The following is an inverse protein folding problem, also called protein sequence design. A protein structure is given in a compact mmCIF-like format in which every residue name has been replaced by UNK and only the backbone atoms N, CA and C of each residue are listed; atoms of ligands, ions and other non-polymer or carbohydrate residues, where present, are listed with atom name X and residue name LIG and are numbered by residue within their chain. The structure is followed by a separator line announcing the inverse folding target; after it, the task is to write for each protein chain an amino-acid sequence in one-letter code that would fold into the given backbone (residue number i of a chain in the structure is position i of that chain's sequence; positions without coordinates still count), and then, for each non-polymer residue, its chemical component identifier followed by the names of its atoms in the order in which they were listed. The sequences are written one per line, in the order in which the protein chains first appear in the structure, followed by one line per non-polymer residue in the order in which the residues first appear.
data_IF_747000912116
#
_entry.id   IF_747000912116
#
_cell.length_a   1.000
_cell.length_b   1.000
_cell.length_c   1.000
_cell.angle_alpha   90.00
_cell.angle_beta   90.00
_cell.angle_gamma   90.00
#
_symmetry.space_group_name_H-M   'P 1'
#
loop_
_entity.id
_entity.type
_entity.pdbx_description
1 polymer ?
#
# COMPACT_ATOMS: atom_id res chain seq x y z
N UNK A 1 -39.25 35.51 -11.55
CA UNK A 1 -39.03 35.28 -9.94
C UNK A 1 -37.73 34.51 -10.23
N UNK A 2 -36.85 35.50 -9.19
CA UNK A 2 -35.69 34.75 -9.23
C UNK A 2 -35.13 34.44 -8.17
N UNK A 3 -34.40 33.19 -8.13
CA UNK A 3 -33.66 32.65 -7.08
C UNK A 3 -32.82 33.29 -6.17
N UNK A 4 -32.97 34.02 -4.84
CA UNK A 4 -32.19 34.61 -4.43
C UNK A 4 -31.03 32.84 -3.90
N UNK A 5 -29.44 33.65 -4.75
CA UNK A 5 -28.08 32.87 -4.25
C UNK A 5 -28.34 33.15 -3.08
N UNK A 6 -28.88 33.09 -2.26
CA UNK A 6 -28.05 33.21 -0.28
C UNK A 6 -26.45 32.62 -0.70
N UNK A 7 -25.67 33.22 -0.95
CA UNK A 7 -24.03 33.42 -0.44
C UNK A 7 -24.19 33.32 1.21
N UNK A 8 -24.24 31.76 1.68
CA UNK A 8 -23.38 31.84 3.14
C UNK A 8 -22.51 32.21 3.30
N UNK A 9 -21.68 33.20 3.57
CA UNK A 9 -20.85 33.61 3.82
C UNK A 9 -19.96 32.80 5.24
N UNK A 10 -20.00 31.31 4.99
CA UNK A 10 -19.11 31.19 6.38
C UNK A 10 -18.30 32.08 6.43
N UNK A 11 -18.45 32.62 8.00
CA UNK A 11 -17.91 33.45 8.89
C UNK A 11 -16.75 32.05 9.59
N UNK A 12 -15.60 31.43 8.98
CA UNK A 12 -14.72 30.58 9.05
C UNK A 12 -13.62 30.66 10.49
N UNK A 13 -14.53 30.35 11.26
CA UNK A 13 -13.94 30.36 12.86
C UNK A 13 -12.27 30.75 12.73
N UNK A 14 -11.61 31.62 13.55
CA UNK A 14 -10.53 31.45 13.83
C UNK A 14 -10.04 30.34 14.46
N UNK A 15 -8.53 30.07 14.15
CA UNK A 15 -7.73 28.91 15.26
C UNK A 15 -8.30 28.53 16.78
N UNK A 16 -8.01 30.22 17.44
CA UNK A 16 -8.40 30.30 18.40
C UNK A 16 -9.83 29.85 18.93
N UNK A 17 -10.50 30.51 18.14
CA UNK A 17 -12.11 30.39 18.52
C UNK A 17 -12.63 28.61 18.38
N UNK A 18 -11.74 28.17 17.16
CA UNK A 18 -11.79 26.73 17.46
C UNK A 18 -11.76 25.45 18.53
N UNK A 19 -10.09 26.00 19.01
CA UNK A 19 -9.60 25.62 20.28
C UNK A 19 -10.85 25.45 21.64
N UNK A 20 -11.25 26.90 21.57
CA UNK A 20 -12.03 27.11 23.00
C UNK A 20 -13.40 26.29 22.96
N UNK A 21 -13.94 25.90 21.12
CA UNK A 21 -15.33 25.76 21.17
C UNK A 21 -15.11 24.09 21.11
N UNK A 22 -13.39 23.22 21.32
CA UNK A 22 -13.11 21.84 21.30
C UNK A 22 -13.17 21.08 19.99
N UNK A 23 -13.19 22.13 18.98
CA UNK A 23 -13.37 21.64 17.80
C UNK A 23 -12.14 21.15 16.86
N UNK A 24 -11.55 20.01 17.68
CA UNK A 24 -10.28 19.68 17.78
C UNK A 24 -9.71 19.55 16.43
N UNK A 25 -10.73 18.71 15.41
CA UNK A 25 -10.27 18.36 13.91
C UNK A 25 -9.99 19.87 13.00
N UNK A 26 -10.98 20.59 13.22
CA UNK A 26 -11.07 21.80 12.49
C UNK A 26 -9.72 22.83 12.87
N UNK A 27 -9.53 22.86 14.22
CA UNK A 27 -8.39 23.62 14.82
C UNK A 27 -6.98 23.25 13.99
N UNK A 28 -6.89 21.77 14.17
CA UNK A 28 -5.38 21.30 13.50
C UNK A 28 -5.69 21.42 12.22
N UNK A 29 -6.76 21.35 11.75
CA UNK A 29 -6.61 21.95 9.77
C UNK A 29 -6.18 22.84 9.70
N UNK A 30 -6.91 23.72 10.94
CA UNK A 30 -6.12 25.43 10.54
C UNK A 30 -4.80 25.56 10.77
N UNK A 31 -3.74 25.01 11.74
CA UNK A 31 -2.88 24.97 12.72
C UNK A 31 -1.62 24.70 11.71
N UNK A 32 -2.24 23.59 10.62
CA UNK A 32 -1.24 23.09 9.65
C UNK A 32 -0.12 23.69 9.12
N UNK A 33 1.07 23.09 8.90
CA UNK A 33 2.32 23.89 8.03
C UNK A 33 1.50 23.75 6.68
N UNK A 34 2.45 25.05 6.12
CA UNK A 34 2.00 24.44 4.13
C UNK A 34 2.92 23.36 3.89
N UNK A 35 3.62 22.76 4.37
CA UNK A 35 4.55 21.70 4.28
C UNK A 35 3.22 20.25 4.47
N UNK A 36 2.61 20.13 5.32
CA UNK A 36 1.80 19.04 6.05
C UNK A 36 0.18 19.48 4.77
N UNK A 37 0.36 20.39 4.21
CA UNK A 37 -0.98 20.78 3.53
C UNK A 37 -0.28 20.04 2.16
N UNK A 38 0.93 20.14 1.67
CA UNK A 38 1.38 19.38 0.59
C UNK A 38 1.34 17.71 0.67
N UNK A 39 1.87 17.20 1.77
CA UNK A 39 2.00 15.88 2.25
C UNK A 39 0.95 15.35 2.47
N UNK A 40 -0.54 15.83 2.77
CA UNK A 40 -2.09 15.24 2.94
C UNK A 40 -1.94 14.80 0.63
N UNK A 41 -2.00 15.48 0.40
CA UNK A 41 -2.12 15.53 -1.17
C UNK A 41 -1.34 14.65 -1.72
N UNK A 42 0.30 14.19 -1.43
CA UNK A 42 1.46 13.86 -1.92
C UNK A 42 0.59 12.16 -1.52
N UNK A 43 0.19 11.79 -0.57
CA UNK A 43 -0.30 10.29 -0.11
C UNK A 43 -1.03 9.70 -1.18
N UNK A 44 -0.82 8.44 -1.46
CA UNK A 44 -1.56 8.01 -2.03
C UNK A 44 -2.36 6.81 -1.56
N UNK A 45 -3.78 7.19 -1.17
CA UNK A 45 -4.76 6.31 -0.47
C UNK A 45 -5.02 4.82 -1.11
N UNK A 46 -4.73 3.98 -0.03
CA UNK A 46 -4.88 2.25 -0.53
C UNK A 46 -5.82 2.15 -0.32
N UNK A 47 -7.41 2.73 0.40
CA UNK A 47 -8.50 2.68 0.75
C UNK A 47 -8.90 1.97 -0.07
N UNK A 48 -9.84 1.08 0.11
CA UNK A 48 -10.77 0.63 -0.95
C UNK A 48 -12.11 1.48 -1.18
N UNK A 49 -12.97 1.29 -2.30
CA UNK A 49 -14.31 1.80 -2.11
C UNK A 49 -15.31 1.34 -2.43
N UNK A 50 -16.44 0.14 -2.42
CA UNK A 50 -16.86 -1.21 -2.79
C UNK A 50 -15.99 -2.19 -3.28
N UNK A 51 -15.21 -2.21 -2.21
CA UNK A 51 -14.36 -3.60 -2.61
C UNK A 51 -13.42 -3.41 -3.67
N UNK A 52 -13.26 -2.43 -4.72
CA UNK A 52 -12.30 -1.88 -5.51
C UNK A 52 -11.33 -0.80 -4.39
N UNK A 53 -9.97 -1.13 -5.04
CA UNK A 53 -9.02 -0.13 -4.57
C UNK A 53 -9.36 1.19 -6.09
N UNK A 54 -8.55 2.29 -5.41
CA UNK A 54 -8.84 3.53 -6.15
C UNK A 54 -8.14 3.55 -7.63
N UNK A 55 -8.41 4.32 -8.32
CA UNK A 55 -7.78 3.91 -9.91
C UNK A 55 -6.14 4.20 -9.59
N UNK A 56 -5.11 3.57 -10.16
CA UNK A 56 -3.98 3.56 -10.35
C UNK A 56 -3.31 3.08 -8.86
N UNK A 57 -4.19 1.96 -8.21
CA UNK A 57 -3.47 1.55 -7.05
C UNK A 57 -3.32 0.08 -7.87
N UNK A 58 -1.77 -0.22 -7.28
CA UNK A 58 -1.69 -1.80 -8.24
C UNK A 58 -0.67 -2.38 -6.89
N UNK A 59 -0.66 -3.60 -7.36
CA UNK A 59 0.41 -4.45 -6.84
C UNK A 59 1.93 -4.18 -7.15
N UNK A 60 2.54 -4.55 -5.65
CA UNK A 60 4.04 -4.61 -5.72
C UNK A 60 4.76 -5.71 -5.99
N UNK A 61 4.68 -6.23 -6.64
CA UNK A 61 5.54 -7.67 -7.12
C UNK A 61 7.09 -7.92 -6.69
N UNK A 62 8.17 -6.69 -6.17
CA UNK A 62 9.24 -6.99 -5.81
C UNK A 62 9.54 -7.87 -4.33
N UNK A 63 8.46 -7.68 -3.14
CA UNK A 63 8.32 -8.49 -2.05
C UNK A 63 8.30 -9.87 -2.96
N UNK A 64 7.34 -9.98 -3.47
CA UNK A 64 6.82 -11.49 -4.09
C UNK A 64 7.61 -12.35 -4.68
N UNK A 65 8.68 -11.51 -5.88
CA UNK A 65 9.67 -11.81 -6.98
C UNK A 65 10.78 -12.40 -6.13
N UNK A 66 11.44 -11.68 -5.27
CA UNK A 66 12.62 -11.83 -4.40
C UNK A 66 12.53 -12.90 -3.30
N UNK A 67 11.13 -13.38 -2.82
CA UNK A 67 10.47 -14.69 -1.94
C UNK A 67 10.49 -15.40 -2.61
N UNK A 68 10.25 -15.45 -3.43
CA UNK A 68 10.45 -16.62 -4.75
C UNK A 68 11.63 -17.31 -5.15
N UNK A 69 12.18 -16.24 -5.33
CA UNK A 69 13.39 -16.25 -5.96
C UNK A 69 14.32 -16.98 -4.54
N UNK A 70 14.58 -16.44 -3.78
CA UNK A 70 15.50 -16.90 -3.05
C UNK A 70 14.79 -18.75 -2.30
N UNK A 71 13.76 -18.98 -2.23
CA UNK A 71 12.88 -20.05 -1.79
C UNK A 71 13.24 -21.24 -3.15
N UNK A 72 13.41 -20.72 -4.75
CA UNK A 72 13.13 -21.80 -4.95
C UNK A 72 14.59 -21.81 -5.39
N UNK A 73 15.93 -21.31 -4.69
CA UNK A 73 17.54 -21.03 -4.76
C UNK A 73 18.21 -21.90 -3.45
N UNK A 74 16.49 -22.10 -2.22
CA UNK A 74 17.12 -22.36 -1.45
C UNK A 74 17.73 -24.01 -1.21
N UNK A 75 18.87 -24.72 -0.32
CA UNK A 75 19.00 -25.97 -0.33
C UNK A 75 18.01 -26.84 0.46
N UNK A 76 17.65 -27.82 0.18
CA UNK A 76 16.27 -28.61 0.64
C UNK A 76 17.01 -28.73 2.04
N UNK A 77 18.46 -28.83 2.87
CA UNK A 77 18.72 -28.98 3.81
C UNK A 77 18.70 -27.56 4.59
N UNK A 78 18.48 -26.58 4.18
CA UNK A 78 18.49 -25.49 4.82
C UNK A 78 17.57 -24.88 5.83
N UNK A 79 17.67 -24.26 6.94
CA UNK A 79 16.29 -24.35 7.87
C UNK A 79 15.50 -23.21 7.30
N UNK A 80 14.32 -23.88 7.18
CA UNK A 80 13.21 -22.51 6.78
C UNK A 80 13.65 -21.03 7.25
N UNK A 81 14.04 -21.31 8.81
CA UNK A 81 13.88 -19.59 9.18
C UNK A 81 15.36 -18.85 8.55
N UNK A 82 16.31 -19.91 8.44
CA UNK A 82 17.47 -18.81 7.19
C UNK A 82 17.00 -18.65 5.70
N UNK A 83 16.48 -19.55 5.08
CA UNK A 83 15.78 -19.51 3.95
C UNK A 83 14.87 -17.93 3.57
N UNK A 84 14.21 -17.45 4.77
CA UNK A 84 13.27 -16.59 5.10
C UNK A 84 13.97 -15.53 5.63
N UNK A 85 15.12 -15.22 6.32
CA UNK A 85 15.85 -14.37 6.42
C UNK A 85 16.83 -13.93 4.98
N UNK A 86 17.16 -14.60 4.63
CA UNK A 86 17.88 -14.44 3.13
C UNK A 86 16.75 -14.01 2.56
N UNK A 87 15.68 -14.52 2.07
CA UNK A 87 14.57 -13.97 1.76
C UNK A 87 14.19 -12.32 2.03
N UNK A 88 14.19 -11.88 3.21
CA UNK A 88 14.28 -10.37 3.27
C UNK A 88 15.14 -10.15 2.79
N UNK A 89 16.63 -10.02 3.18
CA UNK A 89 17.66 -8.97 3.18
C UNK A 89 17.49 -9.14 1.51
N UNK A 90 17.34 -10.10 0.70
CA UNK A 90 17.00 -9.91 -1.07
C UNK A 90 16.17 -8.77 -1.15
N UNK A 91 14.63 -9.18 -0.40
CA UNK A 91 14.08 -7.38 -0.49
C UNK A 91 14.67 -6.31 -0.47
N UNK A 92 14.91 -5.96 0.90
CA UNK A 92 15.65 -5.26 1.44
C UNK A 92 17.18 -4.64 0.54
N UNK A 93 17.70 -5.81 -0.22
CA UNK A 93 19.03 -5.25 -0.90
C UNK A 93 18.71 -4.85 -2.33
N UNK A 94 17.61 -5.12 -2.69
CA UNK A 94 17.24 -5.19 -4.09
C UNK A 94 16.01 -4.08 -4.70
N UNK A 95 14.69 -4.21 -3.53
CA UNK A 95 13.49 -3.49 -3.50
C UNK A 95 13.95 -1.54 -3.89
N UNK A 96 13.93 -0.98 -5.23
CA UNK A 96 13.73 0.33 -5.43
C UNK A 96 13.27 1.33 -4.07
N UNK A 97 14.01 2.11 -3.97
CA UNK A 97 13.67 3.17 -2.92
C UNK A 97 13.08 4.58 -3.29
N UNK A 98 12.62 5.00 -2.89
CA UNK A 98 12.22 6.82 -2.81
C UNK A 98 11.49 7.70 -1.89
N UNK A 99 12.11 8.73 -1.84
CA UNK A 99 11.89 9.96 -1.38
C UNK A 99 10.61 10.42 -1.41
N UNK A 100 9.78 10.68 -0.79
CA UNK A 100 8.27 11.87 -1.00
C UNK A 100 8.85 12.83 -0.61
N UNK A 101 8.66 13.95 -1.56
CA UNK A 101 8.57 15.41 -1.75
C UNK A 101 7.97 15.98 -0.04
N UNK A 102 9.44 16.25 -0.02
CA UNK A 102 9.18 17.61 1.64
C UNK A 102 9.26 17.05 2.77
N UNK A 103 9.02 15.32 2.79
CA UNK A 103 8.98 14.10 3.80
C UNK A 103 10.22 14.41 4.46
N UNK A 104 10.01 14.68 5.74
CA UNK A 104 11.18 14.67 6.82
C UNK A 104 10.85 12.74 7.36
N UNK A 105 9.95 12.33 7.14
CA UNK A 105 10.37 10.45 7.94
C UNK A 105 9.98 9.48 6.85
N UNK A 106 11.02 9.15 6.34
CA UNK A 106 11.28 8.19 5.31
C UNK A 106 11.20 6.97 5.23
N UNK A 107 10.52 6.03 3.99
CA UNK A 107 10.33 4.91 3.88
C UNK A 107 9.24 4.27 3.67
N UNK A 108 9.01 3.47 2.88
CA UNK A 108 7.84 3.05 2.61
C UNK A 108 8.31 1.26 2.15
N UNK A 109 7.01 0.38 2.16
CA UNK A 109 7.25 -0.72 2.31
C UNK A 109 7.15 -1.35 0.45
N UNK A 110 6.89 -0.21 -0.66
CA UNK A 110 6.82 -1.17 -1.86
C UNK A 110 7.79 0.11 -2.54
N UNK A 111 7.89 -0.24 -4.32
CA UNK A 111 9.05 0.18 -5.10
C UNK A 111 8.52 1.28 -5.37
N UNK A 112 6.81 2.04 -5.22
CA UNK A 112 6.58 2.98 -5.60
C UNK A 112 5.30 3.40 -4.76
N UNK A 113 5.15 4.57 -5.22
CA UNK A 113 4.04 5.61 -3.68
C UNK A 113 2.72 5.04 -3.79
N UNK A 114 2.35 4.44 -5.67
CA UNK A 114 0.98 3.81 -5.65
C UNK A 114 0.60 2.11 -5.52
N UNK A 115 2.00 1.35 -5.28
CA UNK A 115 1.99 0.16 -5.45
C UNK A 115 2.10 -0.50 -4.17
N UNK A 116 1.40 -1.64 -3.90
CA UNK A 116 0.99 -2.23 -2.33
C UNK A 116 1.46 -3.11 -2.50
N UNK A 117 2.52 -3.71 -1.15
CA UNK A 117 3.02 -5.17 -1.33
C UNK A 117 2.27 -6.23 -1.13
N UNK A 118 2.41 -7.11 -1.91
CA UNK A 118 1.39 -8.50 -1.94
C UNK A 118 2.89 -9.39 -1.15
N UNK A 119 2.00 -10.26 -0.31
CA UNK A 119 2.59 -11.23 0.14
C UNK A 119 1.84 -12.70 -0.05
N UNK A 120 2.34 -13.16 -1.01
CA UNK A 120 2.08 -14.71 -1.62
C UNK A 120 2.36 -15.95 -0.51
N UNK A 121 3.22 -15.76 0.49
CA UNK A 121 3.46 -16.67 1.42
C UNK A 121 2.44 -16.70 2.83
N UNK A 122 1.16 -16.09 2.03
CA UNK A 122 0.55 -15.44 3.42
C UNK A 122 -1.02 -16.38 3.58
N UNK A 123 -1.59 -16.64 2.24
CA UNK A 123 -2.49 -17.46 2.04
C UNK A 123 -2.72 -17.60 0.66
N UNK A 124 -2.87 -19.15 0.31
CA UNK A 124 -3.10 -19.18 -1.35
C UNK A 124 -4.73 -19.17 -2.06
N UNK A 125 -5.76 -18.34 -0.73
CA UNK A 125 -6.79 -18.44 -1.22
C UNK A 125 -6.83 -16.82 -1.78
N UNK A 126 -5.96 -15.77 -0.52
CA UNK A 126 -5.62 -14.06 -0.81
C UNK A 126 -5.19 -14.11 -2.54
N UNK A 127 -4.13 -15.13 -2.92
CA UNK A 127 -3.64 -15.12 -4.20
C UNK A 127 -4.69 -15.32 -5.62
N UNK A 128 -5.09 -16.28 -5.13
CA UNK A 128 -6.07 -16.58 -6.22
C UNK A 128 -7.43 -15.24 -6.42
N UNK A 129 -7.51 -14.50 -5.21
CA UNK A 129 -8.50 -13.73 -5.60
C UNK A 129 -7.50 -12.27 -6.21
N UNK A 130 -6.28 -12.08 -5.61
CA UNK A 130 -5.90 -11.13 -6.26
C UNK A 130 -5.38 -11.00 -7.78
N UNK A 131 -5.20 -12.51 -8.14
CA UNK A 131 -5.31 -13.00 -9.55
C UNK A 131 -6.62 -12.70 -9.97
N UNK A 132 -7.87 -13.12 -9.71
CA UNK A 132 -9.12 -12.96 -10.28
C UNK A 132 -9.17 -11.53 -10.75
N UNK A 133 -8.80 -10.62 -9.37
CA UNK A 133 -9.32 -9.19 -9.43
C UNK A 133 -9.54 -8.31 -11.36
N UNK A 134 -10.04 -8.27 -11.76
CA UNK A 134 -10.45 -7.52 -12.57
C UNK A 134 -10.36 -5.95 -12.78
N UNK A 135 -10.12 -5.18 -11.85
CA UNK A 135 -10.12 -4.08 -11.43
C UNK A 135 -9.12 -3.67 -12.09
N UNK A 136 -7.71 -4.21 -12.72
CA UNK A 136 -6.25 -3.85 -13.34
C UNK A 136 -5.40 -3.96 -11.90
N UNK A 137 -5.80 -4.17 -10.89
CA UNK A 137 -4.32 -4.29 -9.75
C UNK A 137 -3.75 -5.30 -10.25
N UNK A 138 -3.32 -5.66 -10.82
CA UNK A 138 -2.23 -6.64 -11.44
C UNK A 138 -2.41 -6.44 -13.32
N UNK A 139 -0.74 -5.12 -13.59
CA UNK A 139 -1.05 -5.07 -14.72
C UNK A 139 -1.28 -6.61 -15.77
N UNK A 140 -1.66 -6.25 -17.03
CA UNK A 140 -1.70 -7.10 -17.77
C UNK A 140 -0.22 -7.67 -18.03
N UNK A 141 0.80 -6.95 -18.31
CA UNK A 141 2.82 -7.19 -18.18
C UNK A 141 2.72 -8.26 -17.13
N UNK A 142 2.05 -8.01 -15.95
CA UNK A 142 3.00 -8.27 -14.97
C UNK A 142 1.76 -9.67 -14.81
N UNK A 143 0.85 -10.40 -14.93
CA UNK A 143 -0.28 -11.06 -14.59
C UNK A 143 0.67 -12.55 -14.99
N UNK A 144 1.43 -12.77 -16.19
CA UNK A 144 1.95 -14.17 -16.15
C UNK A 144 3.17 -14.15 -14.87
N UNK A 145 4.34 -13.22 -14.44
CA UNK A 145 5.07 -13.75 -13.10
C UNK A 145 4.27 -14.05 -11.97
N UNK A 146 2.51 -13.08 -12.31
CA UNK A 146 2.23 -13.21 -10.74
C UNK A 146 1.31 -13.99 -10.81
N UNK A 147 1.07 -14.87 -12.00
CA UNK A 147 0.76 -16.50 -11.46
C UNK A 147 1.44 -17.85 -11.26
N UNK A 148 2.81 -17.17 -11.67
CA UNK A 148 3.76 -18.34 -12.12
C UNK A 148 3.87 -18.20 -9.94
N UNK A 149 4.11 -16.78 -9.54
CA UNK A 149 4.69 -16.72 -8.13
C UNK A 149 3.27 -17.48 -7.22
N UNK A 150 2.08 -17.03 -7.55
CA UNK A 150 1.00 -17.80 -6.89
C UNK A 150 0.60 -19.29 -7.01
N UNK A 151 1.25 -19.51 -8.36
CA UNK A 151 1.02 -21.21 -8.54
C UNK A 151 2.71 -21.71 -7.67
N UNK A 152 3.66 -21.40 -7.33
CA UNK A 152 4.77 -21.67 -6.51
C UNK A 152 4.49 -21.87 -5.16
N UNK A 153 3.54 -20.58 -4.75
CA UNK A 153 3.35 -20.56 -2.97
C UNK A 153 2.07 -21.52 -3.05
N UNK A 154 1.37 -21.66 -3.54
CA UNK A 154 0.09 -22.98 -3.24
C UNK A 154 0.58 -24.25 -3.08
N UNK A 155 0.05 -24.59 -1.75
CA UNK A 155 0.46 -25.66 -1.06
C UNK A 155 1.84 -25.48 0.07
N UNK A 156 2.10 -24.22 0.15
CA UNK A 156 3.35 -23.89 0.83
C UNK A 156 3.34 -22.72 1.60
N UNK A 157 1.73 -21.78 1.43
CA UNK A 157 1.49 -20.72 2.37
C UNK A 157 1.16 -21.21 4.09
N UNK A 158 1.09 -20.08 4.60
CA UNK A 158 0.95 -20.15 6.21
C UNK A 158 -0.47 -20.56 6.38
N UNK A 159 -1.48 -20.28 5.56
CA UNK A 159 -2.78 -20.62 5.24
C UNK A 159 -2.87 -22.29 5.20
N UNK A 160 -2.20 -22.79 3.88
CA UNK A 160 -1.84 -24.17 3.46
C UNK A 160 -1.41 -25.25 4.71
N UNK A 161 -1.15 -24.46 5.51
CA UNK A 161 -0.24 -25.24 6.20
C UNK A 161 -1.25 -25.26 7.99
N UNK A 162 -2.05 -24.41 7.92
CA UNK A 162 -3.21 -24.33 9.09
C UNK A 162 -4.66 -25.14 9.10
N UNK A 163 -4.85 -24.88 7.55
CA UNK A 163 -6.22 -25.25 6.97
C UNK A 163 -5.97 -26.76 6.85
#
# INVERSE_FOLDING_TARGET
MAQLETKKEEVKKSAEELYEAREFWWWAEKKRSPRLNYLRKAVWSKATKGSAYLPGIQVDLENARWHTKIFKEAPPSEPFIITRARALAAVLDNMPVFITDHSRIVGYLGSAPNLMVWIPTASSTVNDDTLNDRTGLIPDEDMEEAREIASFWKGRTYEDKCV
#
